data_IF_611739252091
#
_entry.id   IF_611739252091
#
_cell.length_a   1.000
_cell.length_b   1.000
_cell.length_c   1.000
_cell.angle_alpha   90.00
_cell.angle_beta   90.00
_cell.angle_gamma   90.00
#
_symmetry.space_group_name_H-M   'P 1'
#
loop_
_entity.id
_entity.type
_entity.pdbx_description
1 polymer ?
#
# COMPACT_ATOMS: atom_id res chain seq x y z
N UNK A 1 28.97 -14.66 25.71
CA UNK A 1 28.42 -13.09 25.50
C UNK A 1 28.66 -12.90 24.02
N UNK A 2 27.63 -13.06 23.23
CA UNK A 2 27.59 -12.91 21.79
C UNK A 2 27.72 -11.28 21.30
N UNK A 3 28.73 -10.34 20.68
CA UNK A 3 28.48 -8.98 20.50
C UNK A 3 27.08 -8.82 19.17
N UNK A 4 26.40 -8.04 19.51
CA UNK A 4 25.15 -7.56 18.88
C UNK A 4 26.27 -6.51 17.75
N UNK A 5 26.26 -7.43 16.58
CA UNK A 5 26.67 -6.67 15.53
C UNK A 5 26.00 -5.40 15.23
N UNK A 6 26.29 -4.32 15.69
CA UNK A 6 25.69 -3.36 15.01
C UNK A 6 25.69 -3.17 13.39
N UNK A 7 24.90 -2.54 12.50
CA UNK A 7 25.64 -2.43 11.32
C UNK A 7 26.38 -1.32 11.01
N UNK A 8 27.70 -2.14 10.72
CA UNK A 8 28.69 -1.04 9.98
C UNK A 8 28.52 -0.30 9.21
N UNK A 9 28.87 1.38 9.78
CA UNK A 9 28.45 2.39 9.02
C UNK A 9 28.89 2.12 7.56
N UNK A 10 28.36 2.68 6.79
CA UNK A 10 28.03 2.20 4.86
C UNK A 10 28.82 3.63 4.54
N UNK A 11 30.29 3.47 4.35
CA UNK A 11 30.86 4.35 4.25
C UNK A 11 31.20 5.15 2.81
N UNK A 12 30.65 4.06 1.72
CA UNK A 12 30.42 4.88 0.28
C UNK A 12 29.08 3.65 -0.39
N UNK A 13 29.01 4.03 -1.38
CA UNK A 13 27.76 3.68 -1.94
C UNK A 13 27.71 2.41 -2.43
N UNK A 14 29.13 1.81 -2.69
CA UNK A 14 29.71 0.30 -3.12
C UNK A 14 29.09 -0.74 -1.88
N UNK A 15 29.36 0.12 -0.55
CA UNK A 15 28.96 -0.52 0.95
C UNK A 15 27.46 -0.39 0.42
N UNK A 16 26.57 -0.12 0.18
CA UNK A 16 25.00 0.03 0.06
C UNK A 16 24.32 -1.16 -0.95
N UNK A 17 24.80 -0.97 -2.48
CA UNK A 17 25.31 -2.24 -2.90
C UNK A 17 25.70 -3.53 -2.69
N UNK A 18 26.36 -3.62 -1.36
CA UNK A 18 26.85 -4.64 -1.27
C UNK A 18 25.52 -5.27 -0.30
N UNK A 19 25.07 -4.38 0.68
CA UNK A 19 23.89 -4.75 1.88
C UNK A 19 23.06 -5.36 0.87
N UNK A 20 21.96 -5.04 0.41
CA UNK A 20 21.58 -5.24 -0.91
C UNK A 20 21.27 -5.97 -1.53
N UNK A 21 22.59 -6.72 -2.34
CA UNK A 21 22.46 -8.07 -3.01
C UNK A 21 22.77 -9.01 -1.49
N UNK A 22 23.08 -8.91 0.07
CA UNK A 22 22.94 -9.62 0.36
C UNK A 22 21.80 -9.76 1.22
N UNK A 23 20.76 -9.11 1.55
CA UNK A 23 19.80 -8.86 1.48
C UNK A 23 18.60 -9.55 0.39
N UNK A 24 19.15 -9.53 -0.80
CA UNK A 24 18.44 -9.96 -1.84
C UNK A 24 19.59 -10.64 -2.53
N UNK A 25 19.80 -11.89 -2.19
CA UNK A 25 20.71 -12.86 -3.22
C UNK A 25 20.71 -13.43 -4.67
N UNK A 26 19.14 -13.13 -4.93
CA UNK A 26 18.46 -14.24 -5.94
C UNK A 26 18.02 -12.29 -6.42
N UNK A 27 18.28 -11.40 -6.47
CA UNK A 27 18.06 -9.99 -7.10
C UNK A 27 17.62 -9.86 -8.57
N UNK A 28 18.46 -10.67 -8.93
CA UNK A 28 18.91 -10.34 -10.95
C UNK A 28 18.07 -12.02 -11.30
N UNK A 29 17.36 -13.18 -10.23
CA UNK A 29 16.70 -14.08 -10.99
C UNK A 29 15.66 -14.22 -10.49
N UNK A 30 14.97 -13.34 -9.80
CA UNK A 30 13.66 -13.72 -9.16
C UNK A 30 13.24 -12.53 -8.88
N UNK A 31 11.72 -12.65 -8.23
CA UNK A 31 10.78 -11.15 -7.73
C UNK A 31 10.56 -11.27 -6.29
N UNK A 32 10.87 -10.06 -5.37
CA UNK A 32 10.69 -9.51 -4.49
C UNK A 32 9.36 -9.06 -4.15
N UNK A 33 8.86 -8.73 -2.45
CA UNK A 33 7.67 -7.83 -2.62
C UNK A 33 7.96 -7.80 -1.05
N UNK A 34 8.36 -6.13 -1.06
CA UNK A 34 8.91 -5.48 0.35
C UNK A 34 7.77 -4.22 0.83
N UNK A 35 7.00 -4.56 1.92
CA UNK A 35 8.04 -5.09 2.92
C UNK A 35 6.99 -7.02 2.54
N UNK A 36 7.50 -8.16 2.86
CA UNK A 36 6.72 -9.44 2.37
C UNK A 36 5.69 -9.52 3.29
N UNK A 37 5.28 -9.01 4.23
CA UNK A 37 3.88 -8.70 5.12
C UNK A 37 3.46 -7.61 5.06
N UNK A 38 1.87 -7.36 4.51
CA UNK A 38 0.94 -6.20 4.90
C UNK A 38 0.80 -6.13 5.94
N UNK A 39 1.71 -4.61 6.41
CA UNK A 39 0.98 -4.33 7.93
C UNK A 39 0.09 -2.96 7.68
N UNK A 40 -0.84 -3.12 8.74
CA UNK A 40 -1.84 -2.06 8.37
C UNK A 40 -1.45 -0.90 8.80
N UNK A 41 -1.63 0.35 8.12
CA UNK A 41 -1.36 1.61 8.64
C UNK A 41 -1.38 2.00 9.84
N UNK A 42 -2.64 1.31 10.90
CA UNK A 42 -2.53 1.91 12.09
C UNK A 42 -2.54 0.38 13.03
N UNK A 43 -1.31 0.30 13.49
CA UNK A 43 -2.07 -1.11 14.78
C UNK A 43 -3.09 -0.52 15.53
N UNK A 44 -4.19 -1.93 15.51
CA UNK A 44 -5.51 -1.88 16.37
C UNK A 44 -5.90 -3.39 16.87
N UNK A 45 -5.92 -2.99 18.09
CA UNK A 45 -6.68 -4.17 18.56
C UNK A 45 -7.89 -4.94 19.26
N UNK A 46 -8.51 -5.45 18.66
CA UNK A 46 -9.49 -5.79 19.21
C UNK A 46 -10.31 -5.93 20.65
N UNK A 47 -10.98 -5.25 21.23
CA UNK A 47 -11.73 -5.26 22.22
C UNK A 47 -12.71 -5.80 22.35
N UNK A 48 -13.44 -7.18 22.48
CA UNK A 48 -14.85 -7.65 23.04
C UNK A 48 -15.11 -6.77 24.25
N UNK A 49 -15.87 -5.97 24.42
CA UNK A 49 -17.02 -5.56 25.69
C UNK A 49 -18.24 -6.25 25.34
N UNK A 50 -19.06 -6.71 26.71
CA UNK A 50 -20.55 -7.17 26.41
C UNK A 50 -21.09 -5.85 25.80
N UNK A 51 -21.50 -6.37 24.50
CA UNK A 51 -22.28 -5.36 23.68
C UNK A 51 -22.16 -4.42 22.92
N UNK A 52 -20.61 -4.51 22.60
CA UNK A 52 -19.77 -3.38 21.69
C UNK A 52 -18.74 -3.85 21.18
N UNK A 53 -17.84 -4.63 20.21
CA UNK A 53 -17.12 -4.55 19.76
C UNK A 53 -16.26 -3.58 19.25
N UNK A 54 -15.22 -2.84 20.10
CA UNK A 54 -14.17 -1.76 19.10
C UNK A 54 -13.09 -1.93 19.01
N UNK A 55 -12.34 -0.77 18.05
CA UNK A 55 -10.82 -1.52 17.79
C UNK A 55 -10.28 -0.19 18.41
N UNK A 56 -9.17 -0.73 19.36
CA UNK A 56 -7.99 0.54 19.98
C UNK A 56 -7.20 0.46 19.29
N UNK A 57 -6.21 1.48 18.61
CA UNK A 57 -5.26 1.55 17.88
C UNK A 57 -4.12 1.43 19.50
N UNK A 58 -2.85 0.60 18.71
CA UNK A 58 -2.00 0.40 19.48
C UNK A 58 -1.44 1.75 18.83
N UNK A 59 -0.61 2.60 20.19
CA UNK A 59 0.10 3.60 19.89
C UNK A 59 1.25 3.76 20.79
N UNK A 60 2.98 2.86 20.11
CA UNK A 60 4.06 3.31 20.52
C UNK A 60 4.63 4.88 21.13
N UNK A 61 4.26 4.94 22.28
CA UNK A 61 5.12 6.21 22.99
C UNK A 61 6.62 6.14 23.39
N UNK A 62 7.12 6.49 22.06
CA UNK A 62 8.35 6.78 22.57
C UNK A 62 8.70 8.16 24.31
N UNK A 63 9.64 7.17 25.11
CA UNK A 63 9.57 8.07 26.18
C UNK A 63 10.28 9.45 25.60
N UNK A 64 10.48 10.66 25.17
CA UNK A 64 10.77 11.39 24.92
C UNK A 64 9.91 12.66 25.83
N UNK A 65 10.32 13.21 26.75
CA UNK A 65 10.08 14.21 27.18
C UNK A 65 10.08 15.68 26.75
N UNK A 66 8.59 16.22 26.20
CA UNK A 66 8.34 17.60 26.41
C UNK A 66 7.02 17.57 26.40
N UNK A 67 5.58 17.52 27.26
CA UNK A 67 4.25 17.37 26.64
C UNK A 67 3.96 18.60 26.54
N UNK A 68 2.84 18.40 26.00
CA UNK A 68 1.96 19.81 25.56
C UNK A 68 1.21 20.54 26.72
N UNK A 69 1.42 21.17 27.37
CA UNK A 69 0.77 22.53 28.15
C UNK A 69 -0.63 22.79 27.71
N UNK A 70 -0.99 22.42 28.85
CA UNK A 70 -2.50 23.14 28.48
C UNK A 70 -3.04 23.28 29.95
N UNK A 71 -3.14 24.42 30.61
CA UNK A 71 -3.74 25.26 31.53
C UNK A 71 -4.62 24.47 32.30
N UNK A 72 -4.52 24.33 33.49
CA UNK A 72 -6.00 25.16 34.70
C UNK A 72 -6.10 24.31 35.77
N UNK A 73 -5.83 24.86 37.19
CA UNK A 73 -6.20 24.94 38.37
C UNK A 73 -6.11 23.71 39.20
N UNK A 74 -5.23 24.20 40.27
CA UNK A 74 -4.56 23.69 41.39
C UNK A 74 -6.11 23.20 42.26
N UNK A 75 -5.99 22.97 43.79
CA UNK A 75 -4.85 23.25 44.85
C UNK A 75 -4.67 21.28 45.49
N UNK A 76 -3.39 21.44 45.42
CA UNK A 76 -2.96 20.99 47.01
C UNK A 76 -3.19 19.65 47.84
N UNK A 77 -2.14 18.46 47.72
CA UNK A 77 -1.48 18.65 49.34
C UNK A 77 -0.18 17.19 48.29
N UNK A 78 0.77 17.85 49.98
CA UNK A 78 2.13 17.42 49.69
C UNK A 78 2.27 15.99 50.44
N UNK A 79 2.80 15.19 49.90
CA UNK A 79 3.60 13.99 51.07
C UNK A 79 4.89 13.50 50.19
N UNK A 80 6.01 13.36 50.36
CA UNK A 80 7.56 13.46 49.73
C UNK A 80 7.95 11.91 50.46
N UNK A 81 8.42 11.67 48.54
CA UNK A 81 9.62 10.41 48.38
C UNK A 81 9.11 9.13 49.30
N UNK A 82 10.48 7.71 48.84
CA UNK A 82 11.29 7.94 47.88
C UNK A 82 11.58 6.78 47.12
N UNK A 83 12.04 7.01 46.06
CA UNK A 83 12.68 6.33 44.53
C UNK A 83 12.99 4.68 45.00
N UNK A 84 12.38 3.89 44.11
CA UNK A 84 12.84 2.78 43.51
C UNK A 84 13.69 2.64 42.16
N UNK A 85 14.24 2.55 41.64
CA UNK A 85 14.96 2.01 40.36
C UNK A 85 14.08 0.59 40.12
N UNK A 86 13.16 0.58 39.60
CA UNK A 86 12.62 -0.52 38.68
C UNK A 86 12.40 -0.34 37.23
N UNK A 87 13.42 -1.06 36.22
CA UNK A 87 13.30 -1.49 35.01
C UNK A 87 12.27 -0.73 33.93
N UNK A 88 12.80 0.59 33.36
CA UNK A 88 12.05 1.23 32.39
C UNK A 88 12.09 -0.07 31.24
N UNK A 89 10.63 -0.73 31.14
CA UNK A 89 10.61 -1.25 29.86
C UNK A 89 9.53 -0.29 29.20
N UNK A 90 9.57 -0.14 28.01
CA UNK A 90 8.83 0.70 27.45
C UNK A 90 7.48 0.17 27.56
N UNK A 91 6.59 1.42 28.19
CA UNK A 91 5.11 0.98 28.38
C UNK A 91 4.43 1.45 27.59
N UNK A 92 3.88 0.35 26.65
CA UNK A 92 2.97 0.81 25.68
C UNK A 92 1.47 0.93 26.41
N UNK A 93 1.51 2.15 26.00
CA UNK A 93 -0.01 3.05 26.55
C UNK A 93 -0.92 2.97 25.28
N UNK A 94 -2.04 2.11 25.54
CA UNK A 94 -2.98 2.02 24.86
C UNK A 94 -4.09 3.42 24.95
N UNK A 95 -3.35 4.49 23.99
CA UNK A 95 -4.22 5.26 23.88
C UNK A 95 -5.21 5.25 22.86
N UNK A 96 -6.49 5.31 23.11
CA UNK A 96 -7.88 5.13 22.42
C UNK A 96 -7.67 5.79 21.25
N UNK A 97 -6.71 6.20 20.37
CA UNK A 97 -7.15 6.94 18.89
C UNK A 97 -8.09 5.78 18.38
N UNK A 98 -9.22 6.92 17.87
CA UNK A 98 -10.39 6.52 16.86
C UNK A 98 -9.66 6.78 15.78
N UNK A 99 -9.34 4.95 15.16
CA UNK A 99 -9.53 4.87 13.63
C UNK A 99 -10.65 5.08 13.35
N UNK A 100 -10.42 5.74 12.01
CA UNK A 100 -11.35 6.32 11.27
C UNK A 100 -12.17 4.94 10.35
N UNK A 101 -13.27 4.44 10.30
CA UNK A 101 -13.56 3.64 8.94
C UNK A 101 -12.90 3.96 7.71
N UNK A 102 -12.42 5.13 6.99
CA UNK A 102 -11.68 5.58 6.22
C UNK A 102 -9.95 4.88 6.38
N UNK A 103 -9.77 4.65 7.07
CA UNK A 103 -8.29 3.86 7.78
C UNK A 103 -8.14 2.41 7.12
N UNK A 104 -8.92 1.98 7.95
CA UNK A 104 -9.61 0.45 7.31
C UNK A 104 -10.12 0.03 6.21
N UNK A 105 -10.49 1.32 5.23
CA UNK A 105 -10.94 0.16 4.10
C UNK A 105 -9.97 0.82 3.17
N UNK A 106 -8.92 1.86 3.47
CA UNK A 106 -7.51 1.86 2.59
C UNK A 106 -6.90 0.98 2.97
N UNK A 107 -6.69 0.26 3.80
CA UNK A 107 -5.50 -0.94 4.24
C UNK A 107 -6.32 -1.95 4.04
N UNK A 108 -7.44 -2.40 3.80
CA UNK A 108 -7.93 -3.30 3.13
C UNK A 108 -7.82 -3.31 1.26
N UNK A 109 -7.66 -2.62 1.23
CA UNK A 109 -7.57 -2.19 -0.33
C UNK A 109 -6.38 -2.22 -0.86
N UNK A 110 -5.47 -1.92 0.13
CA UNK A 110 -3.96 -1.98 -0.30
C UNK A 110 -4.02 -3.73 0.04
N UNK A 111 -4.26 -3.84 1.05
CA UNK A 111 -3.86 -5.36 1.17
C UNK A 111 -4.22 -5.69 0.03
N UNK A 112 -5.46 -6.22 -0.75
CA UNK A 112 -6.39 -6.50 -1.54
C UNK A 112 -5.69 -6.40 -3.08
N UNK A 113 -5.07 -5.33 -3.20
CA UNK A 113 -4.44 -5.42 -4.12
C UNK A 113 -2.74 -5.45 -4.25
N UNK A 114 -1.79 -5.20 -3.28
CA UNK A 114 -1.03 -6.35 -3.09
C UNK A 114 -0.66 -7.36 -3.08
N UNK A 115 -2.03 -8.32 -2.39
CA UNK A 115 -2.02 -10.03 -2.69
C UNK A 115 -2.10 -10.36 -3.84
N UNK A 116 -3.13 -9.54 -4.80
CA UNK A 116 -2.91 -10.25 -5.89
C UNK A 116 -1.95 -9.78 -7.08
N UNK A 117 -0.87 -8.38 -6.86
CA UNK A 117 0.45 -8.18 -7.38
C UNK A 117 1.14 -9.20 -7.07
N UNK A 118 1.17 -9.80 -5.73
CA UNK A 118 1.84 -10.88 -5.56
C UNK A 118 1.35 -12.18 -6.40
N UNK A 119 0.37 -12.24 -6.37
CA UNK A 119 0.11 -13.89 -6.69
C UNK A 119 0.33 -13.92 -8.26
N UNK A 120 0.40 -12.45 -9.00
CA UNK A 120 0.97 -12.05 -10.45
C UNK A 120 2.03 -12.22 -10.37
N UNK A 121 3.02 -11.81 -9.58
CA UNK A 121 4.58 -11.76 -9.40
C UNK A 121 4.79 -13.15 -9.36
N UNK A 122 4.25 -14.12 -8.57
CA UNK A 122 4.41 -15.70 -8.56
C UNK A 122 4.28 -16.21 -9.44
N UNK A 123 3.85 -16.18 -10.24
CA UNK A 123 2.95 -17.01 -11.38
C UNK A 123 3.93 -16.82 -12.89
N UNK A 124 4.39 -15.37 -12.75
CA UNK A 124 5.59 -14.80 -13.91
C UNK A 124 7.17 -15.74 -14.17
N UNK A 125 8.04 -15.66 -13.15
CA UNK A 125 9.27 -16.51 -12.99
C UNK A 125 10.26 -15.13 -13.93
N UNK A 126 9.97 -14.43 -13.23
CA UNK A 126 9.78 -13.27 -13.99
C UNK A 126 10.95 -12.15 -13.14
N UNK A 127 11.67 -10.75 -13.48
CA UNK A 127 12.42 -10.49 -12.35
C UNK A 127 11.94 -9.08 -11.87
N UNK A 128 11.48 -9.20 -10.64
CA UNK A 128 10.57 -7.79 -10.67
C UNK A 128 10.72 -7.32 -8.89
N UNK A 129 10.45 -6.07 -8.77
CA UNK A 129 10.88 -5.83 -7.09
C UNK A 129 10.00 -4.77 -6.77
N UNK A 130 8.98 -5.16 -6.08
CA UNK A 130 7.29 -4.58 -5.71
C UNK A 130 7.49 -3.82 -4.07
N UNK A 131 7.39 -2.91 -4.25
CA UNK A 131 7.59 -1.76 -2.96
C UNK A 131 5.57 -1.24 -2.29
N UNK A 132 5.66 -1.75 -1.42
CA UNK A 132 4.40 -1.33 -1.02
C UNK A 132 4.66 -0.14 -0.07
N UNK A 133 3.93 1.06 -0.29
CA UNK A 133 4.47 2.06 0.74
C UNK A 133 5.84 2.64 0.64
N UNK A 134 6.25 3.10 -0.29
CA UNK A 134 7.06 3.42 -0.22
C UNK A 134 7.33 5.19 0.07
N UNK A 135 7.49 5.64 1.83
CA UNK A 135 7.57 7.18 1.97
C UNK A 135 9.07 8.05 1.52
N UNK A 136 8.66 8.82 0.79
CA UNK A 136 10.03 9.71 0.07
C UNK A 136 10.46 10.55 1.04
N UNK A 137 10.09 11.09 2.30
CA UNK A 137 10.55 11.10 3.56
C UNK A 137 11.41 10.70 4.64
N UNK A 138 11.26 9.53 4.02
CA UNK A 138 12.27 8.60 4.44
C UNK A 138 13.35 7.86 3.95
N UNK A 139 12.99 7.76 2.60
CA UNK A 139 14.05 7.43 1.25
C UNK A 139 15.75 8.30 1.63
N UNK A 140 16.56 7.48 2.08
CA UNK A 140 18.02 7.89 2.29
C UNK A 140 18.33 8.24 3.83
N UNK A 141 17.13 8.59 4.19
CA UNK A 141 17.29 9.48 5.43
C UNK A 141 18.15 8.83 6.86
N UNK A 142 18.29 7.77 6.55
CA UNK A 142 18.82 7.21 7.93
C UNK A 142 20.40 7.28 8.06
N UNK A 143 20.78 7.67 9.27
CA UNK A 143 22.16 8.42 9.65
C UNK A 143 23.20 7.19 9.00
N UNK A 144 22.99 6.16 9.12
CA UNK A 144 23.84 4.67 8.79
C UNK A 144 24.16 5.04 7.40
N UNK A 145 23.52 5.39 6.52
CA UNK A 145 23.72 5.91 5.15
C UNK A 145 24.19 7.22 4.73
N UNK A 146 23.86 8.00 5.35
CA UNK A 146 23.83 9.43 5.41
C UNK A 146 25.67 10.09 4.56
N UNK A 147 26.59 9.25 5.03
CA UNK A 147 27.56 9.57 4.21
C UNK A 147 27.61 8.70 3.02
N UNK A 148 26.94 7.80 2.77
CA UNK A 148 27.19 6.94 1.41
C UNK A 148 26.57 7.62 0.36
N UNK A 149 24.85 8.66 0.98
CA UNK A 149 24.11 8.92 0.42
C UNK A 149 24.19 10.62 -0.31
N UNK A 150 24.76 10.92 -0.08
CA UNK A 150 25.01 12.39 0.37
C UNK A 150 24.80 13.75 -1.13
N UNK A 151 25.36 12.81 -2.14
CA UNK A 151 25.63 12.83 -3.19
C UNK A 151 24.22 12.49 -4.13
N UNK A 152 23.11 12.03 -3.77
CA UNK A 152 21.94 11.21 -4.64
C UNK A 152 21.05 12.53 -4.16
N UNK A 153 20.37 12.51 -5.49
CA UNK A 153 19.01 13.26 -5.21
C UNK A 153 18.07 13.24 -4.13
N UNK A 154 17.73 14.44 -3.59
CA UNK A 154 16.67 14.23 -2.42
C UNK A 154 15.48 14.88 -3.05
N UNK A 155 14.12 14.03 -2.28
CA UNK A 155 13.02 14.45 -2.28
C UNK A 155 12.62 16.18 -2.50
N UNK A 156 13.60 16.26 -1.19
CA UNK A 156 13.26 17.97 -0.62
C UNK A 156 13.81 18.94 -1.58
N UNK A 157 14.81 18.21 -2.19
CA UNK A 157 15.27 19.29 -3.45
C UNK A 157 14.21 19.90 -4.20
N UNK A 158 12.74 19.11 -4.43
CA UNK A 158 11.70 19.28 -4.97
C UNK A 158 10.80 20.61 -4.36
N UNK A 159 11.07 20.08 -3.16
CA UNK A 159 10.21 21.47 -2.08
C UNK A 159 9.97 22.70 -2.66
N UNK A 160 9.01 23.51 -2.66
CA UNK A 160 8.70 24.62 -3.57
C UNK A 160 7.81 25.30 -2.12
N UNK A 161 7.70 26.53 -1.78
CA UNK A 161 6.81 27.24 -0.99
C UNK A 161 5.47 26.59 -1.00
N UNK A 162 5.08 26.20 -1.85
CA UNK A 162 3.51 25.66 -1.96
C UNK A 162 3.27 24.55 -2.38
N UNK A 163 4.20 23.70 -2.88
CA UNK A 163 4.15 22.12 -2.71
C UNK A 163 5.44 21.66 -2.25
N UNK A 164 5.58 20.17 -0.63
CA UNK A 164 6.31 19.83 -0.47
C UNK A 164 6.05 18.08 -1.07
N UNK A 165 7.29 18.50 -1.36
CA UNK A 165 7.50 16.59 -1.94
C UNK A 165 8.04 15.81 -1.01
N UNK A 166 9.00 16.54 -0.27
CA UNK A 166 9.05 15.02 0.66
C UNK A 166 8.75 14.51 1.72
N UNK A 167 7.08 14.66 1.97
CA UNK A 167 6.10 14.10 2.07
C UNK A 167 5.09 13.21 1.41
N UNK A 168 5.80 13.11 0.05
CA UNK A 168 5.07 12.46 -0.89
C UNK A 168 5.15 10.59 -0.46
N UNK A 169 4.20 9.89 -0.91
CA UNK A 169 4.49 8.39 -0.62
C UNK A 169 3.76 7.79 -2.14
N UNK A 170 4.32 6.74 -2.44
CA UNK A 170 3.96 6.01 -3.99
C UNK A 170 2.96 4.35 -2.69
N UNK A 171 2.22 4.12 -3.30
CA UNK A 171 1.19 3.25 -2.68
C UNK A 171 1.84 1.77 -3.23
N UNK A 172 2.45 1.85 -4.34
CA UNK A 172 2.95 0.58 -5.18
C UNK A 172 4.24 1.20 -6.24
N UNK A 173 5.61 0.56 -6.01
CA UNK A 173 6.53 0.94 -6.62
C UNK A 173 6.72 -0.14 -7.51
N UNK A 174 7.10 -0.72 -9.04
CA UNK A 174 6.65 -2.17 -9.15
C UNK A 174 7.87 -1.95 -10.52
N UNK A 175 9.12 -2.56 -9.56
CA UNK A 175 10.51 -2.62 -10.84
C UNK A 175 10.25 -3.96 -11.22
N UNK A 176 10.17 -3.61 -12.90
CA UNK A 176 10.56 -4.48 -13.88
C UNK A 176 11.61 -4.75 -14.69
N UNK A 177 12.69 -5.93 -14.32
CA UNK A 177 14.20 -5.63 -15.10
C UNK A 177 13.92 -5.70 -16.24
N UNK A 178 12.88 -5.84 -16.87
CA UNK A 178 12.87 -5.81 -18.63
C UNK A 178 11.49 -5.10 -19.18
N UNK A 179 10.68 -4.05 -18.46
CA UNK A 179 9.81 -3.28 -18.49
C UNK A 179 9.93 -2.09 -18.51
N UNK A 180 10.99 -2.03 -16.98
CA UNK A 180 10.76 -0.66 -17.00
C UNK A 180 10.17 -0.12 -15.18
N UNK A 181 9.75 1.01 -14.74
CA UNK A 181 9.10 1.38 -13.30
C UNK A 181 7.63 1.93 -13.86
N UNK A 182 6.82 0.79 -13.09
CA UNK A 182 5.22 1.50 -12.62
C UNK A 182 4.99 1.92 -11.35
N UNK A 183 4.52 3.16 -11.49
CA UNK A 183 4.24 4.01 -9.98
C UNK A 183 2.86 3.96 -10.14
N UNK A 184 1.94 3.43 -8.52
CA UNK A 184 0.41 3.20 -8.44
C UNK A 184 0.26 3.56 -7.20
N UNK A 185 -0.84 4.51 -7.51
CA UNK A 185 -1.50 4.84 -6.21
C UNK A 185 -3.23 4.30 -6.29
N UNK A 186 -3.56 3.57 -4.44
CA UNK A 186 -4.23 2.77 -4.46
C UNK A 186 -5.88 3.71 -3.59
N UNK A 187 -6.83 3.53 -4.05
CA UNK A 187 -7.76 4.46 -3.85
C UNK A 187 -9.10 3.09 -3.43
N UNK A 188 -9.82 2.83 -2.28
CA UNK A 188 -10.80 2.29 -1.89
C UNK A 188 -12.34 2.75 -2.07
N UNK A 189 -12.82 3.39 -3.15
CA UNK A 189 -13.65 3.83 -4.13
C UNK A 189 -14.53 2.75 -4.49
N UNK A 190 -15.66 3.01 -3.79
CA UNK A 190 -17.07 2.26 -4.91
C UNK A 190 -17.24 0.46 -4.16
N UNK A 191 -16.86 0.66 -3.03
CA UNK A 191 -16.76 -0.74 -1.80
C UNK A 191 -18.10 -0.27 -1.20
N UNK A 192 -18.75 0.49 -1.03
CA UNK A 192 -20.43 0.74 -0.45
C UNK A 192 -21.01 1.14 -1.36
N UNK A 193 -22.07 0.77 -1.73
CA UNK A 193 -23.40 1.43 -3.03
C UNK A 193 -23.80 2.39 -2.38
N UNK A 194 -23.94 3.19 -0.78
CA UNK A 194 -24.25 4.29 -0.47
C UNK A 194 -23.20 5.56 -0.90
N UNK A 195 -22.25 5.07 -1.07
CA UNK A 195 -21.31 6.57 -1.97
C UNK A 195 -21.25 7.10 -2.95
N UNK A 196 -21.61 7.99 -3.27
CA UNK A 196 -22.27 9.29 -3.85
C UNK A 196 -21.20 9.61 -5.05
N UNK A 197 -21.45 9.24 -6.41
CA UNK A 197 -20.59 9.72 -7.30
C UNK A 197 -19.54 10.70 -7.15
N UNK A 198 -20.29 12.14 -6.62
CA UNK A 198 -19.06 13.08 -5.81
C UNK A 198 -17.94 12.71 -5.16
N UNK A 199 -18.39 11.51 -4.76
CA UNK A 199 -17.01 11.09 -3.29
C UNK A 199 -16.07 10.76 -4.40
N UNK A 200 -16.68 9.67 -5.58
CA UNK A 200 -15.55 9.00 -5.97
C UNK A 200 -15.03 9.57 -6.98
N UNK A 201 -15.50 10.62 -7.69
CA UNK A 201 -14.68 11.62 -8.20
C UNK A 201 -14.03 12.65 -7.67
N UNK A 202 -13.86 13.31 -6.44
CA UNK A 202 -13.04 13.47 -5.77
C UNK A 202 -11.88 12.71 -5.47
N UNK A 203 -11.93 11.52 -5.01
CA UNK A 203 -11.03 10.35 -4.47
C UNK A 203 -9.83 10.31 -6.29
N UNK A 204 -10.49 10.55 -6.92
CA UNK A 204 -9.91 9.95 -8.04
C UNK A 204 -9.02 10.91 -8.83
N UNK A 205 -9.52 12.30 -8.51
CA UNK A 205 -9.14 13.38 -8.55
C UNK A 205 -8.00 13.58 -7.20
N UNK A 206 -7.70 13.45 -6.59
CA UNK A 206 -6.76 13.23 -5.42
C UNK A 206 -5.76 12.59 -5.71
N UNK A 207 -6.26 10.99 -6.11
CA UNK A 207 -5.13 9.83 -6.52
C UNK A 207 -4.26 9.91 -7.68
N UNK A 208 -5.36 10.66 -8.76
CA UNK A 208 -3.95 11.33 -10.07
C UNK A 208 -3.22 12.22 -9.37
N UNK A 209 -3.78 13.75 -8.92
CA UNK A 209 -2.54 14.39 -8.27
C UNK A 209 -1.45 13.82 -7.24
N UNK A 210 -2.20 13.23 -6.46
CA UNK A 210 -0.73 12.25 -5.54
C UNK A 210 0.24 11.40 -6.45
N UNK A 211 -0.30 10.71 -7.38
CA UNK A 211 -0.23 10.34 -8.43
C UNK A 211 1.36 11.09 -9.31
N UNK A 212 0.96 12.06 -9.79
CA UNK A 212 1.82 13.03 -10.61
C UNK A 212 2.84 13.23 -9.53
N UNK A 213 2.57 13.85 -8.20
CA UNK A 213 4.14 13.90 -7.38
C UNK A 213 4.58 12.59 -7.00
N UNK A 214 3.89 11.98 -6.80
CA UNK A 214 5.25 10.64 -6.66
C UNK A 214 6.02 10.41 -7.70
N UNK A 215 5.23 10.42 -9.04
CA UNK A 215 5.93 10.14 -10.03
C UNK A 215 7.02 11.34 -10.61
N UNK A 216 6.96 12.43 -10.13
CA UNK A 216 7.75 13.54 -9.85
C UNK A 216 9.26 13.27 -9.55
N UNK A 217 9.00 13.02 -7.76
CA UNK A 217 9.81 12.34 -7.06
C UNK A 217 10.86 11.43 -7.09
N UNK A 218 10.11 10.22 -7.77
CA UNK A 218 10.67 8.97 -8.03
C UNK A 218 11.80 9.44 -9.95
N UNK A 219 11.16 9.93 -10.38
CA UNK A 219 12.08 10.36 -12.00
C UNK A 219 12.93 11.10 -11.23
N UNK A 220 13.05 11.91 -9.87
CA UNK A 220 13.96 12.80 -9.50
C UNK A 220 14.97 12.27 -8.51
N UNK A 221 14.99 11.20 -8.17
CA UNK A 221 15.90 10.78 -7.30
C UNK A 221 16.36 9.41 -8.30
N UNK A 222 15.97 8.89 -8.96
CA UNK A 222 16.33 8.41 -10.20
C UNK A 222 17.08 9.02 -11.45
N UNK A 223 17.32 10.32 -11.42
CA UNK A 223 18.02 11.14 -12.26
C UNK A 223 19.72 11.04 -12.30
N UNK A 224 19.84 10.17 -13.28
CA UNK A 224 21.42 10.08 -13.80
C UNK A 224 21.74 8.53 -13.30
N UNK A 225 20.73 7.60 -13.53
CA UNK A 225 20.81 5.94 -13.56
C UNK A 225 20.62 5.42 -14.65
N UNK A 226 19.17 5.69 -15.32
CA UNK A 226 18.84 5.66 -16.89
C UNK A 226 17.95 7.28 -17.34
N UNK A 227 18.65 7.47 -18.39
CA UNK A 227 18.04 9.23 -18.59
C UNK A 227 16.55 8.41 -19.38
N UNK A 228 16.30 7.43 -20.01
CA UNK A 228 15.45 6.82 -21.04
C UNK A 228 14.25 6.20 -20.24
N UNK A 229 14.18 5.80 -19.03
CA UNK A 229 13.82 4.88 -18.28
C UNK A 229 12.19 4.65 -18.94
N UNK A 230 11.66 3.73 -19.36
CA UNK A 230 10.48 3.48 -19.22
C UNK A 230 9.40 3.20 -17.59
N UNK A 231 8.74 4.62 -18.02
CA UNK A 231 8.48 5.08 -16.64
C UNK A 231 6.77 4.95 -16.61
N UNK A 232 6.19 4.40 -16.09
CA UNK A 232 4.58 4.17 -16.35
C UNK A 232 3.60 4.32 -14.73
N UNK A 233 2.46 4.66 -14.75
CA UNK A 233 1.42 5.55 -13.66
C UNK A 233 0.62 4.83 -13.93
N UNK A 234 0.05 4.02 -13.19
CA UNK A 234 -1.42 3.49 -12.49
C UNK A 234 -2.47 4.28 -11.17
N UNK A 235 -3.45 3.81 -11.32
CA UNK A 235 -4.85 4.15 -10.02
C UNK A 235 -5.12 2.82 -10.12
N UNK A 236 -5.30 2.34 -9.09
CA UNK A 236 -5.61 0.96 -8.45
C UNK A 236 -6.88 1.32 -7.90
N UNK A 237 -7.93 0.60 -8.26
CA UNK A 237 -9.63 1.34 -8.37
C UNK A 237 -10.26 0.09 -8.06
N UNK A 238 -9.91 -1.06 -6.92
CA UNK A 238 -10.34 -2.45 -6.98
C UNK A 238 -11.69 -2.57 -6.13
N UNK A 239 -12.29 -1.44 -6.44
CA UNK A 239 -13.87 -1.71 -6.08
C UNK A 239 -14.61 -0.84 -7.09
N UNK A 240 -14.08 -0.59 -8.28
CA UNK A 240 -14.68 0.15 -9.17
C UNK A 240 -14.09 -0.60 -10.60
N UNK A 241 -14.90 -1.05 -11.82
CA UNK A 241 -15.30 -1.60 -12.80
C UNK A 241 -14.78 -0.77 -13.62
N UNK A 242 -13.82 -0.97 -14.40
CA UNK A 242 -13.58 -0.37 -16.14
C UNK A 242 -14.66 0.63 -16.68
N UNK A 243 -15.45 -0.26 -16.92
CA UNK A 243 -16.58 0.33 -17.43
C UNK A 243 -17.76 1.80 -16.23
N UNK A 244 -17.95 1.06 -14.85
CA UNK A 244 -17.98 2.56 -14.36
C UNK A 244 -17.42 3.53 -14.34
N UNK A 245 -15.69 3.49 -14.19
CA UNK A 245 -15.09 4.04 -14.63
C UNK A 245 -14.97 5.05 -15.79
N UNK A 246 -15.13 4.38 -17.00
CA UNK A 246 -15.52 4.96 -18.01
C UNK A 246 -16.71 5.93 -18.31
N UNK A 247 -17.49 5.48 -17.36
CA UNK A 247 -18.84 6.36 -17.30
C UNK A 247 -18.97 7.48 -16.77
N UNK A 248 -18.03 7.92 -15.80
CA UNK A 248 -17.77 8.35 -14.91
C UNK A 248 -16.84 9.88 -15.75
N UNK A 249 -16.29 9.43 -16.22
CA UNK A 249 -15.29 10.07 -16.95
C UNK A 249 -15.88 10.41 -18.13
N UNK A 250 -17.05 9.57 -18.81
CA UNK A 250 -17.24 10.69 -20.38
C UNK A 250 -18.71 11.83 -19.59
N UNK A 251 -18.59 11.55 -18.16
CA UNK A 251 -19.94 12.71 -17.58
C UNK A 251 -19.34 14.18 -16.76
N UNK A 252 -18.01 13.48 -16.29
CA UNK A 252 -17.16 14.58 -15.31
C UNK A 252 -15.84 15.13 -16.44
N UNK A 253 -15.80 16.03 -17.06
CA UNK A 253 -15.23 16.56 -17.95
C UNK A 253 -13.53 16.82 -17.08
N UNK A 254 -13.75 17.42 -16.07
CA UNK A 254 -12.74 18.25 -15.21
C UNK A 254 -12.07 16.68 -14.67
N UNK A 255 -12.73 15.66 -14.02
CA UNK A 255 -11.87 14.46 -13.93
C UNK A 255 -11.42 14.09 -15.02
N UNK A 256 -11.81 13.63 -16.58
CA UNK A 256 -11.22 13.12 -17.14
C UNK A 256 -9.46 13.82 -17.75
N UNK A 257 -10.01 15.66 -17.92
CA UNK A 257 -8.65 16.26 -18.49
C UNK A 257 -7.72 15.55 -17.24
N UNK A 258 -7.96 15.54 -15.58
CA UNK A 258 -6.86 15.62 -14.34
C UNK A 258 -6.08 13.83 -14.90
N UNK A 259 -7.57 12.70 -14.80
CA UNK A 259 -6.77 11.50 -15.15
C UNK A 259 -6.07 11.57 -16.27
N UNK A 260 -6.70 11.63 -17.27
CA UNK A 260 -5.49 11.62 -18.73
C UNK A 260 -4.22 12.49 -18.55
N UNK A 261 -3.96 13.31 -18.05
CA UNK A 261 -3.10 14.10 -17.54
C UNK A 261 -2.11 13.23 -17.02
N UNK A 262 -2.52 12.86 -15.68
CA UNK A 262 -1.44 11.89 -15.16
C UNK A 262 -1.34 10.79 -15.44
N UNK A 263 -1.85 9.76 -16.36
CA UNK A 263 -1.62 8.79 -17.00
C UNK A 263 -1.31 8.90 -18.24
N UNK A 264 -0.73 10.47 -18.57
CA UNK A 264 0.03 10.70 -19.91
C UNK A 264 -0.57 10.00 -21.38
N UNK A 265 -1.89 10.30 -21.08
CA UNK A 265 -3.05 9.88 -22.44
C UNK A 265 -4.20 10.83 -22.74
N UNK A 266 -4.29 10.91 -23.91
CA UNK A 266 -5.52 12.12 -24.08
C UNK A 266 -6.76 11.23 -24.50
N UNK A 267 -6.72 10.02 -24.71
CA UNK A 267 -7.76 8.80 -24.68
C UNK A 267 -8.59 8.61 -23.77
N UNK A 268 -9.70 8.44 -23.23
CA UNK A 268 -10.80 7.75 -22.36
C UNK A 268 -10.79 6.62 -22.17
N UNK A 269 -10.95 5.99 -22.98
CA UNK A 269 -10.66 4.40 -23.14
C UNK A 269 -9.94 3.96 -22.61
N UNK A 270 -8.19 4.91 -22.82
CA UNK A 270 -6.86 4.64 -23.11
C UNK A 270 -6.68 4.90 -21.51
N UNK A 271 -6.74 5.99 -21.12
CA UNK A 271 -7.35 5.78 -18.93
C UNK A 271 -7.98 4.86 -18.61
N UNK A 272 -8.78 4.34 -19.19
CA UNK A 272 -9.82 3.08 -18.50
C UNK A 272 -8.95 2.13 -18.31
N UNK A 273 -8.44 1.63 -19.30
CA UNK A 273 -7.60 0.32 -19.45
C UNK A 273 -5.80 0.63 -18.85
N UNK A 274 -5.73 1.62 -18.60
CA UNK A 274 -4.34 2.36 -17.74
C UNK A 274 -4.63 2.17 -16.40
N UNK A 275 -5.86 2.25 -16.10
CA UNK A 275 -6.62 1.72 -14.71
C UNK A 275 -6.40 0.61 -13.89
N UNK A 276 -5.82 0.16 -12.85
CA UNK A 276 -6.09 -1.41 -12.19
C UNK A 276 -7.60 -1.42 -11.55
N UNK A 277 -8.33 -1.63 -12.12
CA UNK A 277 -10.23 -1.79 -11.73
C UNK A 277 -10.54 -3.53 -11.40
N UNK A 278 -11.77 -3.15 -10.58
CA UNK A 278 -12.21 -4.63 -9.81
C UNK A 278 -12.12 -5.53 -10.72
N UNK A 279 -11.94 -5.34 -11.75
CA UNK A 279 -12.36 -6.88 -13.38
C UNK A 279 -11.57 -7.26 -13.46
N UNK A 280 -9.88 -6.54 -12.97
CA UNK A 280 -8.62 -6.69 -13.35
C UNK A 280 -8.13 -8.03 -12.16
N UNK A 281 -8.72 -7.85 -10.88
CA UNK A 281 -8.39 -8.54 -9.73
C UNK A 281 -9.10 -9.30 -9.82
N UNK A 282 -9.05 -10.14 -8.01
CA UNK A 282 -9.70 -11.14 -7.14
C UNK A 282 -11.41 -10.49 -6.58
N UNK A 283 -12.20 -11.11 -6.59
CA UNK A 283 -12.88 -10.55 -5.91
C UNK A 283 -12.84 -10.06 -4.23
N UNK A 284 -13.23 -8.74 -4.10
CA UNK A 284 -12.77 -8.60 -2.12
C UNK A 284 -13.77 -8.73 -0.98
N UNK A 285 -14.83 -9.78 -1.42
CA UNK A 285 -14.97 -10.61 -0.19
C UNK A 285 -14.13 -12.04 -0.24
N UNK A 286 -13.63 -12.34 -1.60
CA UNK A 286 -12.52 -13.14 -1.75
C UNK A 286 -11.19 -13.23 -2.27
N UNK A 287 -10.56 -12.38 -1.37
CA UNK A 287 -9.46 -11.14 -2.28
C UNK A 287 -8.07 -12.09 -2.13
N UNK A 288 -7.92 -13.19 -1.62
CA UNK A 288 -7.22 -14.42 -1.57
C UNK A 288 -7.62 -15.14 -2.82
N UNK A 289 -8.49 -15.32 -3.08
CA UNK A 289 -9.02 -16.43 -4.42
C UNK A 289 -8.33 -15.78 -5.71
N UNK A 290 -7.37 -15.67 -6.26
CA UNK A 290 -6.39 -15.08 -7.22
C UNK A 290 -6.39 -16.60 -7.98
N UNK A 291 -7.43 -16.57 -8.79
CA UNK A 291 -7.85 -17.80 -10.00
C UNK A 291 -6.59 -17.57 -11.11
N UNK A 292 -6.43 -18.68 -11.87
CA UNK A 292 -5.83 -18.61 -13.55
C UNK A 292 -6.44 -17.80 -14.23
N UNK A 293 -7.90 -17.35 -14.48
CA UNK A 293 -8.74 -15.95 -14.93
C UNK A 293 -8.02 -14.40 -14.13
N UNK A 294 -8.32 -15.11 -13.19
CA UNK A 294 -7.53 -13.59 -12.82
C UNK A 294 -6.04 -13.31 -12.96
N UNK A 295 -5.80 -14.28 -12.90
CA UNK A 295 -3.78 -13.90 -13.26
C UNK A 295 -4.04 -13.24 -14.93
N UNK A 296 -4.70 -14.03 -15.52
CA UNK A 296 -4.58 -13.71 -17.30
C UNK A 296 -5.56 -12.13 -17.20
N UNK A 297 -6.22 -11.68 -16.72
CA UNK A 297 -6.35 -10.41 -16.59
C UNK A 297 -5.25 -9.01 -16.19
N UNK A 298 -4.75 -9.51 -15.07
CA UNK A 298 -3.85 -8.96 -14.38
C UNK A 298 -2.65 -9.14 -15.36
N UNK A 299 -2.68 -10.00 -16.24
CA UNK A 299 -1.56 -10.31 -17.29
C UNK A 299 -1.64 -9.23 -18.20
N UNK A 300 -3.00 -8.97 -18.69
CA UNK A 300 -3.61 -8.38 -19.73
C UNK A 300 -3.32 -6.83 -19.09
N UNK A 301 -3.39 -6.73 -18.00
CA UNK A 301 -3.74 -5.21 -17.83
C UNK A 301 -2.00 -4.53 -17.36
N UNK A 302 -1.56 -5.58 -17.40
CA UNK A 302 0.49 -5.25 -16.99
C UNK A 302 1.14 -5.06 -18.56
N UNK A 303 0.43 -6.06 -19.79
CA UNK A 303 0.71 -5.76 -20.97
C UNK A 303 0.26 -4.64 -21.55
N UNK A 304 -0.87 -4.35 -21.45
CA UNK A 304 -1.27 -2.82 -21.53
C UNK A 304 -0.58 -1.76 -21.29
N UNK A 305 -0.14 -1.40 -19.59
CA UNK A 305 0.20 -0.37 -19.49
C UNK A 305 1.70 -0.80 -19.60
N UNK A 306 2.91 -1.50 -19.44
CA UNK A 306 4.26 -1.82 -19.79
C UNK A 306 4.83 -2.44 -20.72
N UNK A 307 3.92 -3.10 -21.64
CA UNK A 307 4.87 -3.40 -22.83
C UNK A 307 4.81 -2.85 -24.27
N UNK A 308 4.16 -1.41 -24.18
CA UNK A 308 4.21 -0.55 -25.52
C UNK A 308 5.64 0.68 -25.84
N UNK A 309 6.92 0.13 -26.16
CA UNK A 309 7.69 0.12 -27.26
C UNK A 309 8.70 -0.40 -26.89
N UNK A 310 9.94 -0.20 -28.32
CA UNK A 310 11.24 -1.31 -27.67
C UNK A 310 11.57 -1.80 -26.47
N UNK A 311 12.23 -3.31 -26.55
CA UNK A 311 12.50 -3.62 -25.77
C UNK A 311 13.41 -3.78 -24.74
N UNK A 312 13.39 -2.58 -23.88
CA UNK A 312 13.77 -2.04 -22.82
C UNK A 312 14.52 -2.86 -22.12
N UNK A 313 15.55 -2.94 -21.28
CA UNK A 313 16.25 -3.68 -20.22
C UNK A 313 17.54 -2.92 -19.41
N UNK A 314 17.06 -3.22 -18.47
CA UNK A 314 17.60 -2.93 -17.32
C UNK A 314 19.05 -3.82 -17.73
N UNK A 315 20.66 -3.14 -17.29
CA UNK A 315 21.46 -3.75 -16.87
C UNK A 315 21.69 -4.73 -15.68
N UNK A 316 21.98 -5.31 -15.44
CA UNK A 316 22.03 -6.16 -14.13
C UNK A 316 22.46 -4.87 -12.86
N UNK A 317 23.52 -3.97 -13.40
CA UNK A 317 24.20 -2.72 -12.72
C UNK A 317 22.43 -2.06 -12.16
N UNK A 318 22.18 -1.18 -13.45
CA UNK A 318 21.00 -0.27 -13.50
C UNK A 318 20.15 -0.95 -12.65
N UNK A 319 19.32 -2.08 -12.61
CA UNK A 319 18.47 -2.84 -11.59
C UNK A 319 18.97 -2.75 -10.17
N UNK A 320 20.45 -3.31 -9.53
CA UNK A 320 20.88 -3.12 -8.50
C UNK A 320 20.76 -1.79 -8.07
N UNK A 321 21.01 -0.77 -8.82
CA UNK A 321 21.34 0.30 -8.51
C UNK A 321 19.85 1.27 -7.96
N UNK A 322 18.77 0.83 -9.09
CA UNK A 322 17.35 1.37 -8.52
C UNK A 322 17.01 0.88 -7.19
N UNK A 323 17.24 -0.51 -6.87
CA UNK A 323 16.53 -1.24 -6.12
C UNK A 323 17.70 -0.67 -4.90
N UNK A 324 18.85 -0.42 -5.22
CA UNK A 324 19.94 0.16 -3.92
C UNK A 324 19.40 1.16 -2.89
N UNK A 325 19.03 2.46 -4.24
CA UNK A 325 17.95 3.65 -3.53
C UNK A 325 16.99 2.97 -3.04
N UNK A 326 15.92 2.56 -3.28
CA UNK A 326 14.66 2.43 -2.61
C UNK A 326 15.27 1.65 -1.04
N UNK A 327 16.33 0.32 -1.20
CA UNK A 327 16.08 -0.38 0.02
C UNK A 327 17.47 0.27 1.36
N UNK A 328 17.72 1.45 1.06
CA UNK A 328 18.04 2.08 1.90
C UNK A 328 17.40 2.10 3.32
N UNK A 329 15.78 2.11 3.43
CA UNK A 329 15.54 2.21 4.56
C UNK A 329 15.10 0.98 5.35
N UNK A 330 15.22 -0.16 3.94
CA UNK A 330 14.05 -1.73 4.59
C UNK A 330 15.27 -2.51 5.95
N UNK A 331 16.71 -1.35 6.02
CA UNK A 331 17.09 -2.21 7.02
C UNK A 331 16.99 -2.15 8.77
N UNK A 332 16.28 -1.33 8.57
CA UNK A 332 15.49 -1.08 9.93
C UNK A 332 14.30 -2.21 10.79
N UNK A 333 13.80 -3.05 9.92
CA UNK A 333 12.92 -3.92 9.98
C UNK A 333 13.16 -5.42 10.11
N UNK A 334 14.53 -5.76 10.56
CA UNK A 334 14.82 -7.18 10.16
C UNK A 334 14.66 -8.03 11.40
N UNK A 335 13.30 -8.36 11.32
CA UNK A 335 12.65 -9.47 11.86
C UNK A 335 13.16 -10.83 11.19
N UNK A 336 14.22 -11.40 11.57
CA UNK A 336 14.89 -12.86 11.20
C UNK A 336 13.13 -13.57 11.71
N UNK A 337 13.08 -13.84 10.20
CA UNK A 337 12.07 -15.08 10.13
C UNK A 337 12.40 -16.07 9.81
N UNK A 338 12.08 -17.42 11.13
CA UNK A 338 12.65 -18.71 11.03
C UNK A 338 11.96 -19.59 9.81
N UNK A 339 12.24 -20.23 9.19
CA UNK A 339 11.62 -21.38 7.95
C UNK A 339 9.67 -21.63 8.58
N UNK A 340 9.40 -21.82 7.38
CA UNK A 340 7.79 -22.01 8.02
C UNK A 340 7.16 -23.25 8.02
N UNK A 341 6.77 -23.36 9.23
CA UNK A 341 5.95 -24.36 9.51
C UNK A 341 4.54 -24.20 10.02
N UNK A 342 3.29 -24.32 9.17
CA UNK A 342 2.16 -24.71 9.16
C UNK A 342 1.34 -23.64 10.02
N UNK A 343 0.31 -23.28 8.72
CA UNK A 343 -1.20 -22.98 8.90
C UNK A 343 -1.70 -23.22 10.22
N UNK A 344 -2.22 -22.25 10.89
CA UNK A 344 -3.16 -21.98 11.81
C UNK A 344 -3.80 -20.39 12.46
N UNK A 345 -3.14 -19.48 11.73
CA UNK A 345 -4.08 -17.95 12.65
C UNK A 345 -4.90 -17.55 11.71
N UNK A 346 -5.37 -18.20 10.25
CA UNK A 346 -6.05 -16.83 9.48
C UNK A 346 -7.49 -17.40 9.59
N UNK A 347 -8.31 -18.01 10.26
CA UNK A 347 -9.32 -18.58 11.23
C UNK A 347 -10.05 -17.13 11.88
N UNK A 348 -9.53 -16.51 12.53
CA UNK A 348 -10.00 -15.09 13.10
C UNK A 348 -10.31 -14.08 12.79
N UNK A 349 -9.83 -13.17 11.87
CA UNK A 349 -10.07 -12.15 11.10
C UNK A 349 -11.11 -12.29 10.01
N UNK A 350 -12.32 -13.25 9.65
CA UNK A 350 -12.94 -13.71 8.46
C UNK A 350 -14.42 -13.29 9.12
N UNK A 351 -14.79 -13.47 10.46
CA UNK A 351 -16.13 -13.77 11.08
C UNK A 351 -16.52 -12.07 10.72
N UNK A 352 -15.60 -11.11 11.45
CA UNK A 352 -16.86 -9.64 11.64
C UNK A 352 -17.31 -9.00 10.27
N UNK A 353 -16.77 -9.42 9.36
CA UNK A 353 -17.44 -8.44 7.89
C UNK A 353 -18.76 -9.20 7.79
N UNK A 354 -19.24 -10.74 7.99
CA UNK A 354 -19.88 -11.40 7.82
C UNK A 354 -21.24 -11.62 8.93
N UNK A 355 -20.79 -10.92 10.28
CA UNK A 355 -21.76 -10.90 10.81
C UNK A 355 -22.66 -9.33 10.99
N UNK A 356 -21.74 -8.15 9.99
CA UNK A 356 -21.95 -7.08 10.27
C UNK A 356 -23.24 -6.79 9.38
N UNK A 357 -23.34 -7.88 7.94
CA UNK A 357 -23.92 -7.37 7.11
C UNK A 357 -26.03 -7.98 7.44
N UNK A 358 -25.95 -9.14 8.63
CA UNK A 358 -27.16 -9.29 9.16
C UNK A 358 -28.01 -8.72 10.53
N UNK A 359 -27.64 -7.34 10.69
CA UNK A 359 -28.54 -6.70 11.79
C UNK A 359 -28.85 -5.70 11.24
N UNK A 360 -28.61 -4.94 10.27
CA UNK A 360 -29.45 -3.74 9.60
C UNK A 360 -30.69 -4.24 8.86
N UNK A 361 -31.34 -5.52 8.86
CA UNK A 361 -32.52 -5.75 8.26
C UNK A 361 -33.97 -5.28 9.52
N UNK A 362 -34.38 -4.47 9.78
CA UNK A 362 -35.68 -3.61 10.22
C UNK A 362 -36.69 -4.42 9.68
N UNK A 363 -37.89 -5.45 10.74
CA UNK A 363 -39.00 -5.90 9.89
C UNK A 363 -39.99 -4.87 9.17
N UNK A 364 -40.60 -5.16 7.71
CA UNK A 364 -41.37 -4.53 7.52
C UNK A 364 -42.12 -5.83 7.62
N UNK A 365 -43.65 -5.32 8.28
CA UNK A 365 -44.73 -5.93 7.84
C UNK A 365 -45.35 -6.39 6.69
N UNK A 366 -46.25 -7.61 6.36
CA UNK A 366 -46.72 -7.77 5.35
C UNK A 366 -47.10 -8.84 4.85
N UNK A 367 -47.40 -9.48 5.16
CA UNK A 367 -48.42 -10.97 4.51
C UNK A 367 -49.17 -10.25 3.43
N UNK A 368 -49.90 -10.79 2.49
CA UNK A 368 -50.34 -12.12 2.60
C UNK A 368 -50.42 -12.89 1.50
N UNK A 369 -50.68 -14.11 1.54
CA UNK A 369 -51.13 -15.31 0.91
C UNK A 369 -50.87 -15.33 -0.52
N UNK A 370 -50.35 -16.85 -0.53
CA UNK A 370 -50.86 -17.85 -1.09
C UNK A 370 -50.54 -18.47 -2.75
N UNK A 371 -49.56 -19.14 -3.53
CA UNK A 371 -50.18 -19.85 -4.38
C UNK A 371 -48.89 -20.93 -4.56
N UNK A 372 -49.18 -22.04 -5.33
CA UNK A 372 -48.45 -23.28 -5.00
C UNK A 372 -47.23 -23.90 -5.72
N UNK A 373 -46.71 -24.84 -5.35
CA UNK A 373 -46.09 -26.09 -6.00
C UNK A 373 -46.47 -26.18 -7.73
N UNK A 374 -45.44 -26.39 -8.17
CA UNK A 374 -44.97 -27.39 -9.52
C UNK A 374 -42.94 -27.36 -9.17
N UNK A 375 -43.27 -29.41 -9.44
CA UNK A 375 -42.16 -30.18 -8.93
C UNK A 375 -42.32 -30.42 -11.04
N UNK A 376 -40.67 -30.50 -11.17
CA UNK A 376 -40.01 -32.06 -12.06
C UNK A 376 -39.86 -31.90 -13.25
N UNK A 377 -38.41 -32.23 -13.63
CA UNK A 377 -37.59 -32.93 -14.91
C UNK A 377 -37.78 -31.97 -16.14
N UNK A 378 -36.19 -32.31 -16.79
CA UNK A 378 -35.12 -32.79 -16.67
C UNK A 378 -34.00 -32.40 -17.79
N UNK A 379 -32.86 -32.38 -17.67
CA UNK A 379 -31.62 -33.36 -18.62
C UNK A 379 -31.77 -32.99 -19.75
N UNK A 380 -30.47 -32.53 -20.18
CA UNK A 380 -30.53 -32.74 -21.57
C UNK A 380 -28.64 -32.23 -22.29
N UNK A 381 -27.61 -32.82 -22.98
CA UNK A 381 -27.60 -34.45 -22.90
C UNK A 381 -26.27 -34.51 -22.63
#
# INVERSE_FOLDING_TARGET
>A
MAQRNHPERCGTWSDVVRIVRSLYPDLLSRTYIVPPVHFNKVSYTRKNVPGVNYLSALVRTSPSGNGPQAHDHFPTSLTTVPANPQSILPQETEIPVRVQENDFRDDFAQKHVMHNLQAYANSRQEVMFILSRLNFGSYLNQPAYAAATAHLPRPSELDTGKTTYSNCEADVVFIHRDHGILIGKIKSVGRNNAVNKETIVKRIKQAATQLDKSAKVVRHILKGVASDLPFFRTIFLPYISSRQLRQILEEDNALQKVLCASLRTDNILKASRLCCCSDDISDPERFWDVTDTVLARLNTWVQHIMTGSDRWKFTSQQYVEIVARENSDAGASGVKMDSPRSSRAHHQHTSWYSDHLQHHQGPAGGDPLCAPHCTAHDLYP
#
